data_IF_344548967584
#
_entry.id   IF_344548967584
#
_cell.length_a   1.000
_cell.length_b   1.000
_cell.length_c   1.000
_cell.angle_alpha   90.00
_cell.angle_beta   90.00
_cell.angle_gamma   90.00
#
_symmetry.space_group_name_H-M   'P 1'
#
loop_
_entity.id
_entity.type
_entity.pdbx_description
1 polymer ?
#
# COMPACT_ATOMS: atom_id res chain seq x y z
N UNK A 1 -36.92 4.66 7.46
CA UNK A 1 -35.75 3.96 8.66
C UNK A 1 -34.82 5.06 8.40
N UNK A 2 -34.18 5.96 9.20
CA UNK A 2 -33.09 6.95 8.92
C UNK A 2 -31.68 5.61 9.19
N UNK A 3 -31.05 6.36 8.10
CA UNK A 3 -29.73 4.71 7.73
C UNK A 3 -28.73 5.35 9.15
N UNK A 4 -28.19 4.20 9.69
CA UNK A 4 -26.88 3.89 10.25
C UNK A 4 -25.37 4.06 9.75
N UNK A 5 -24.45 4.98 10.07
CA UNK A 5 -23.23 4.80 9.42
C UNK A 5 -22.49 3.97 10.06
N UNK A 6 -21.44 3.45 9.83
CA UNK A 6 -19.68 3.48 9.88
C UNK A 6 -19.05 4.20 9.45
N UNK A 7 -18.15 4.05 9.83
CA UNK A 7 -16.46 4.61 9.52
C UNK A 7 -15.50 3.72 9.66
N UNK A 8 -14.38 3.74 8.30
CA UNK A 8 -13.31 3.20 8.60
C UNK A 8 -12.61 4.09 8.14
N UNK A 9 -11.23 3.68 8.59
CA UNK A 9 -9.80 4.65 7.91
C UNK A 9 -8.98 4.02 7.87
N UNK A 10 -8.31 4.29 6.71
CA UNK A 10 -6.75 3.68 5.65
C UNK A 10 -5.57 4.56 6.26
N UNK A 11 -4.96 4.95 7.04
CA UNK A 11 -3.93 5.57 7.75
C UNK A 11 -2.37 5.24 7.32
N UNK A 12 -1.97 5.55 6.29
CA UNK A 12 -0.34 5.11 6.02
C UNK A 12 0.94 6.55 5.78
N UNK A 13 2.14 5.99 5.49
CA UNK A 13 2.91 6.78 5.75
C UNK A 13 2.72 8.07 4.64
N UNK A 14 2.15 7.86 3.50
CA UNK A 14 1.84 8.55 2.47
C UNK A 14 0.55 9.91 2.48
N UNK A 15 -0.49 9.08 3.06
CA UNK A 15 -1.60 9.10 2.68
C UNK A 15 -3.00 8.74 3.79
N UNK A 16 -3.82 10.14 4.30
CA UNK A 16 -4.93 9.09 5.48
C UNK A 16 -5.98 9.19 4.38
N UNK A 17 -7.43 7.97 4.50
CA UNK A 17 -8.24 7.95 3.79
C UNK A 17 -9.29 7.47 4.86
N UNK A 18 -10.46 8.36 4.70
CA UNK A 18 -11.80 8.21 5.96
C UNK A 18 -12.93 7.79 4.89
N UNK A 19 -13.41 6.40 5.06
CA UNK A 19 -14.91 6.52 4.24
C UNK A 19 -15.75 6.30 5.09
N UNK A 20 -17.29 6.66 4.75
CA UNK A 20 -18.37 6.72 5.48
C UNK A 20 -19.43 6.07 4.55
N UNK A 21 -19.86 4.80 5.30
CA UNK A 21 -20.82 3.96 5.02
C UNK A 21 -21.88 3.92 5.22
N UNK A 22 -23.33 3.67 4.55
CA UNK A 22 -24.58 2.98 5.53
C UNK A 22 -24.47 1.54 5.70
N UNK A 23 -24.99 0.90 6.70
CA UNK A 23 -25.10 -0.52 7.19
C UNK A 23 -25.36 -1.29 5.84
N UNK A 24 -26.07 -0.77 4.96
CA UNK A 24 -26.34 -1.00 3.13
C UNK A 24 -25.28 -1.24 2.24
N UNK A 25 -24.02 -0.78 2.57
CA UNK A 25 -23.13 -0.36 1.91
C UNK A 25 -23.16 0.52 0.94
N UNK A 26 -24.07 0.90 0.73
CA UNK A 26 -23.70 2.36 0.10
C UNK A 26 -23.06 3.17 0.86
N UNK A 27 -21.68 3.76 -0.19
CA UNK A 27 -20.53 5.18 0.62
C UNK A 27 -21.66 6.58 0.76
N UNK A 28 -21.51 6.82 2.07
CA UNK A 28 -22.04 8.16 2.38
C UNK A 28 -20.94 9.67 1.99
N UNK A 29 -19.66 9.04 2.46
CA UNK A 29 -18.67 10.45 2.47
C UNK A 29 -17.20 9.33 2.66
N UNK A 30 -16.81 10.89 1.86
CA UNK A 30 -15.02 10.12 1.97
C UNK A 30 -14.40 11.27 1.63
N UNK A 31 -13.36 10.99 2.79
CA UNK A 31 -12.06 12.22 2.90
C UNK A 31 -10.84 11.76 2.72
N UNK A 32 -9.90 12.65 2.45
CA UNK A 32 -8.47 12.91 1.87
C UNK A 32 -7.54 13.34 2.71
N UNK A 33 -6.24 12.91 3.56
CA UNK A 33 -5.79 13.92 3.81
C UNK A 33 -4.59 13.94 3.84
N UNK A 34 -3.35 14.36 4.74
CA UNK A 34 -1.62 13.75 4.17
C UNK A 34 -1.42 12.60 5.39
N UNK A 35 0.01 12.23 5.64
CA UNK A 35 -0.03 11.28 6.28
C UNK A 35 0.29 10.66 7.73
N UNK A 36 -0.79 9.37 7.91
CA UNK A 36 -1.55 9.35 8.75
C UNK A 36 -0.58 8.57 10.16
N UNK A 37 0.68 8.12 9.71
CA UNK A 37 1.20 7.22 9.98
C UNK A 37 2.38 7.79 11.63
N UNK A 38 1.99 7.46 12.84
CA UNK A 38 2.08 8.12 13.89
C UNK A 38 4.02 7.73 14.24
N UNK A 39 4.10 6.68 13.86
CA UNK A 39 5.88 6.24 13.95
C UNK A 39 6.81 7.15 13.05
N UNK A 40 6.34 7.12 12.05
CA UNK A 40 6.96 7.75 10.19
C UNK A 40 7.08 9.32 10.73
N UNK A 41 6.00 9.82 11.36
CA UNK A 41 5.58 11.64 11.10
C UNK A 41 5.47 12.03 12.17
N UNK A 42 4.97 11.25 13.81
CA UNK A 42 4.90 11.92 15.00
C UNK A 42 3.03 11.70 15.19
N UNK A 43 3.00 11.43 16.85
CA UNK A 43 1.69 10.99 16.89
C UNK A 43 0.88 12.43 16.35
N UNK A 44 1.14 13.95 16.77
CA UNK A 44 0.13 14.97 16.74
C UNK A 44 0.14 14.84 15.02
N UNK A 45 0.69 14.70 14.30
CA UNK A 45 0.41 14.83 12.50
C UNK A 45 0.18 14.20 12.10
N UNK A 46 -0.20 13.20 12.92
CA UNK A 46 -0.98 11.72 11.93
C UNK A 46 -2.57 11.96 12.47
N UNK A 47 -2.50 12.53 13.50
CA UNK A 47 -3.99 12.57 14.44
C UNK A 47 -4.63 13.87 13.85
N UNK A 48 -4.26 14.41 13.61
CA UNK A 48 -4.67 16.15 12.01
C UNK A 48 -5.18 15.36 11.45
N UNK A 49 -4.22 14.63 10.61
CA UNK A 49 -4.15 14.67 8.93
C UNK A 49 -5.58 13.60 9.46
N UNK A 50 -5.68 12.77 10.30
CA UNK A 50 -7.15 11.69 10.34
C UNK A 50 -8.04 12.28 10.86
N UNK A 51 -8.17 13.66 11.70
CA UNK A 51 -9.15 14.48 11.82
C UNK A 51 -9.36 15.28 10.82
N UNK A 52 -8.74 15.73 9.77
CA UNK A 52 -8.76 16.31 8.41
C UNK A 52 -9.76 15.39 7.55
N UNK A 53 -9.46 14.19 7.04
CA UNK A 53 -9.98 13.37 6.79
C UNK A 53 -11.43 12.82 7.02
N UNK A 54 -11.52 13.11 8.25
CA UNK A 54 -12.79 12.32 9.17
C UNK A 54 -13.53 13.73 8.81
N UNK A 55 -13.37 14.88 9.18
CA UNK A 55 -13.79 16.06 8.89
C UNK A 55 -14.88 16.24 7.39
N UNK A 56 -13.62 15.89 6.38
CA UNK A 56 -14.25 15.76 4.90
C UNK A 56 -15.31 15.06 5.03
N UNK A 57 -14.81 13.44 5.27
CA UNK A 57 -15.50 12.42 4.89
C UNK A 57 -16.96 12.47 5.54
N UNK A 58 -17.35 13.08 6.75
CA UNK A 58 -18.74 13.30 7.74
C UNK A 58 -19.03 14.80 7.61
N UNK A 59 -18.86 15.53 6.09
CA UNK A 59 -19.81 16.57 5.49
C UNK A 59 -20.90 15.92 5.09
N UNK A 60 -21.94 16.74 5.48
CA UNK A 60 -23.23 16.51 5.41
C UNK A 60 -24.14 15.10 6.29
N UNK A 61 -23.27 14.99 6.93
CA UNK A 61 -23.82 13.42 7.71
C UNK A 61 -24.03 13.84 8.98
N UNK A 62 -25.28 13.31 9.60
CA UNK A 62 -25.64 13.59 11.07
C UNK A 62 -24.70 12.68 11.81
N UNK A 63 -23.69 12.76 12.73
CA UNK A 63 -22.68 11.93 12.96
C UNK A 63 -23.35 11.24 14.24
N UNK A 64 -24.50 11.61 14.75
CA UNK A 64 -25.15 10.78 16.05
C UNK A 64 -25.75 9.83 15.23
N UNK A 65 -25.66 9.21 14.26
CA UNK A 65 -25.87 7.91 13.62
C UNK A 65 -24.79 7.32 13.28
N UNK A 66 -23.76 7.58 13.34
CA UNK A 66 -22.44 6.54 13.82
C UNK A 66 -22.46 5.78 14.60
N UNK A 67 -23.05 4.31 14.11
CA UNK A 67 -22.96 3.37 15.58
C UNK A 67 -21.74 2.20 15.71
N UNK A 68 -20.76 2.61 14.54
CA UNK A 68 -19.24 1.73 14.59
C UNK A 68 -18.15 2.15 13.84
N UNK A 69 -16.89 2.84 14.65
CA UNK A 69 -15.83 3.22 13.97
C UNK A 69 -14.68 2.00 13.94
N UNK A 70 -13.64 1.95 12.80
CA UNK A 70 -12.40 1.00 12.75
C UNK A 70 -11.35 2.13 11.43
N UNK A 71 -10.16 2.02 12.46
CA UNK A 71 -9.15 2.77 11.98
C UNK A 71 -8.10 2.17 11.75
N UNK A 72 -7.58 1.30 10.50
CA UNK A 72 -6.18 0.72 10.11
C UNK A 72 -5.16 1.32 9.90
N UNK A 73 -4.46 1.86 11.03
CA UNK A 73 -2.94 2.45 11.19
C UNK A 73 -1.57 1.92 10.96
N UNK A 74 -0.98 2.05 10.40
CA UNK A 74 0.48 1.89 10.19
C UNK A 74 1.05 2.07 11.08
N UNK A 75 1.63 1.65 11.68
CA UNK A 75 3.21 2.26 12.79
C UNK A 75 2.13 2.92 13.82
N UNK A 76 2.00 1.65 14.68
CA UNK A 76 0.32 2.36 15.88
C UNK A 76 1.52 2.90 16.97
N UNK A 77 1.15 3.56 17.77
CA UNK A 77 1.76 3.97 19.11
C UNK A 77 1.15 3.65 20.09
N UNK A 78 1.05 3.46 21.69
CA UNK A 78 0.28 3.28 22.95
C UNK A 78 -1.10 4.14 22.64
N UNK A 79 -0.66 5.67 22.24
CA UNK A 79 -1.34 6.76 22.63
C UNK A 79 -2.48 6.57 21.71
N UNK A 80 -2.21 6.38 20.83
CA UNK A 80 -3.07 6.70 19.33
C UNK A 80 -4.60 6.49 19.66
N UNK A 81 -4.84 5.27 20.43
CA UNK A 81 -6.58 5.11 20.43
C UNK A 81 -7.22 6.21 21.37
N UNK A 82 -6.28 6.84 22.34
CA UNK A 82 -6.95 7.98 22.76
C UNK A 82 -7.26 9.28 22.17
N UNK A 83 -6.01 9.12 21.89
CA UNK A 83 -6.08 10.73 20.89
C UNK A 83 -7.05 10.50 19.98
N UNK A 84 -7.88 9.40 19.03
CA UNK A 84 -8.52 9.40 17.82
C UNK A 84 -9.56 9.28 19.12
N UNK A 85 -10.17 8.88 20.23
CA UNK A 85 -11.27 9.26 20.77
C UNK A 85 -11.52 10.09 20.39
N UNK A 86 -10.35 11.31 21.06
CA UNK A 86 -11.02 12.93 21.08
C UNK A 86 -11.03 12.93 19.92
N UNK A 87 -10.67 12.83 18.56
CA UNK A 87 -11.10 13.02 17.61
C UNK A 87 -11.96 12.74 17.16
N UNK A 88 -12.81 12.00 17.29
CA UNK A 88 -14.28 11.26 17.43
C UNK A 88 -15.05 12.16 18.01
N UNK A 89 -14.60 12.29 19.49
CA UNK A 89 -15.66 13.27 19.92
C UNK A 89 -15.96 14.85 19.72
N UNK A 90 -14.72 15.34 19.45
CA UNK A 90 -15.06 16.47 18.56
C UNK A 90 -15.69 17.16 17.36
N UNK A 91 -15.35 15.75 16.64
CA UNK A 91 -16.57 15.61 15.65
C UNK A 91 -17.73 15.08 15.80
N UNK A 92 -18.57 14.80 16.74
CA UNK A 92 -19.82 14.59 17.66
C UNK A 92 -20.12 13.17 17.55
N UNK A 93 -19.01 12.60 17.66
CA UNK A 93 -19.15 11.28 17.29
C UNK A 93 -19.00 10.11 18.67
N UNK A 94 -20.12 9.67 19.09
CA UNK A 94 -20.05 9.27 20.48
C UNK A 94 -19.08 8.24 20.83
N UNK A 95 -18.89 7.42 19.99
CA UNK A 95 -17.51 6.50 20.17
C UNK A 95 -16.09 6.45 19.68
N UNK A 96 -15.27 6.48 19.73
CA UNK A 96 -14.06 6.26 19.18
C UNK A 96 -13.73 5.08 18.50
N UNK A 97 -12.88 4.89 17.71
CA UNK A 97 -12.87 3.96 16.57
C UNK A 97 -11.89 2.98 17.55
N UNK A 98 -12.37 1.75 17.02
CA UNK A 98 -11.15 0.19 17.18
C UNK A 98 -10.32 0.36 16.27
N UNK A 99 -8.94 0.46 16.86
CA UNK A 99 -7.58 0.51 16.34
C UNK A 99 -7.33 -1.07 15.95
N UNK A 100 -6.61 -1.12 14.15
CA UNK A 100 -6.31 -2.39 14.21
C UNK A 100 -5.11 -1.85 13.06
N UNK A 101 -4.03 -2.82 12.70
CA UNK A 101 -3.33 -2.44 11.59
C UNK A 101 -3.71 -2.19 10.61
N UNK A 102 -3.25 -1.40 9.12
CA UNK A 102 -3.12 -1.33 7.79
C UNK A 102 -2.96 -2.52 7.19
N UNK A 103 -2.08 -4.04 8.07
CA UNK A 103 -2.25 -4.94 7.03
C UNK A 103 -3.46 -5.83 6.91
N UNK A 104 -4.14 -5.66 7.97
CA UNK A 104 -5.30 -6.41 8.15
C UNK A 104 -6.34 -5.99 7.11
N UNK A 105 -6.57 -4.41 7.27
CA UNK A 105 -7.84 -3.69 6.35
C UNK A 105 -7.35 -4.02 5.00
N UNK A 106 -5.75 -4.04 4.44
CA UNK A 106 -5.37 -4.01 3.38
C UNK A 106 -5.36 -5.41 2.61
N UNK A 107 -5.87 -6.36 3.41
CA UNK A 107 -5.94 -7.85 3.27
C UNK A 107 -7.70 -7.81 2.89
N UNK A 108 -8.51 -7.13 3.69
CA UNK A 108 -10.21 -7.10 4.08
C UNK A 108 -10.46 -6.49 2.80
N UNK A 109 -10.20 -5.62 2.37
CA UNK A 109 -10.26 -4.49 0.74
C UNK A 109 -10.25 -5.62 -0.46
N UNK A 110 -9.60 -7.08 -0.20
CA UNK A 110 -9.24 -8.04 -1.34
C UNK A 110 -10.39 -8.83 -1.55
N UNK A 111 -11.12 -9.65 -0.03
CA UNK A 111 -11.89 -10.44 0.22
C UNK A 111 -12.84 -10.15 1.53
N UNK A 112 -13.97 -11.14 1.50
CA UNK A 112 -14.59 -10.95 2.82
C UNK A 112 -14.21 -12.18 3.47
N UNK A 113 -13.20 -13.40 3.18
CA UNK A 113 -12.63 -14.33 3.53
C UNK A 113 -11.94 -14.29 4.90
N UNK A 114 -11.99 -14.97 5.96
CA UNK A 114 -11.53 -14.63 7.16
C UNK A 114 -10.19 -14.86 7.34
N UNK A 115 -9.68 -15.75 6.51
CA UNK A 115 -8.18 -16.52 6.48
C UNK A 115 -7.52 -16.58 4.91
N UNK A 116 -6.51 -15.91 5.04
CA UNK A 116 -6.14 -16.08 3.81
C UNK A 116 -4.56 -15.35 3.90
N UNK A 117 -4.04 -14.68 3.13
CA UNK A 117 -2.49 -13.52 2.89
C UNK A 117 -2.84 -13.13 1.97
N UNK A 118 -1.68 -11.37 2.77
CA UNK A 118 -1.79 -10.35 1.70
C UNK A 118 -0.16 -10.57 1.54
N UNK A 119 -0.23 -10.31 -0.46
CA UNK A 119 1.34 -9.61 -0.43
C UNK A 119 0.75 -8.48 -1.16
N UNK A 120 1.90 -7.36 -0.48
CA UNK A 120 2.01 -6.17 -0.36
C UNK A 120 3.08 -5.51 -0.63
N UNK A 121 3.01 -4.64 -1.82
CA UNK A 121 4.27 -4.25 -2.45
C UNK A 121 3.80 -2.98 -3.00
N UNK A 122 4.63 -1.94 -2.81
CA UNK A 122 4.67 -0.46 -3.08
C UNK A 122 5.68 0.44 -3.21
N UNK A 123 6.10 1.46 -2.07
CA UNK A 123 7.34 1.86 -1.67
C UNK A 123 8.32 0.88 -0.70
N UNK A 124 7.46 0.27 0.11
CA UNK A 124 8.24 -1.51 0.68
C UNK A 124 7.38 -2.35 0.45
N UNK A 125 7.73 -3.50 0.57
CA UNK A 125 6.89 -5.07 0.46
C UNK A 125 6.92 -5.77 1.86
N UNK A 126 5.97 -6.38 2.06
CA UNK A 126 5.61 -7.15 3.04
C UNK A 126 4.54 -8.54 2.50
N UNK A 127 4.79 -9.59 3.17
CA UNK A 127 3.32 -10.69 3.38
C UNK A 127 2.84 -10.97 4.58
N UNK A 128 1.72 -11.12 4.44
CA UNK A 128 1.42 -11.28 6.14
C UNK A 128 -0.10 -12.64 5.96
N UNK A 129 0.09 -13.19 7.09
CA UNK A 129 -1.23 -14.35 7.19
C UNK A 129 -2.38 -13.69 7.95
N UNK A 130 -3.44 -13.86 7.37
CA UNK A 130 -4.30 -13.42 8.41
C UNK A 130 -5.32 -14.78 8.51
N UNK A 131 -5.96 -14.02 9.58
CA UNK A 131 -6.53 -15.83 10.46
C UNK A 131 -7.90 -15.19 11.28
N UNK A 132 -8.80 -15.26 10.79
CA UNK A 132 -9.98 -14.94 11.89
C UNK A 132 -10.13 -13.48 11.59
N UNK A 133 -9.80 -12.41 10.38
CA UNK A 133 -9.33 -11.46 10.54
C UNK A 133 -8.53 -10.75 11.37
N UNK A 134 -7.53 -11.43 12.13
CA UNK A 134 -6.69 -10.80 12.61
C UNK A 134 -5.07 -11.14 12.55
N UNK A 135 -4.33 -10.55 12.20
CA UNK A 135 -2.97 -10.59 11.96
C UNK A 135 -1.86 -11.24 12.29
N UNK A 136 -1.50 -12.85 12.01
CA UNK A 136 -1.05 -13.96 12.61
C UNK A 136 0.39 -13.78 12.56
N UNK A 137 0.92 -13.69 11.42
CA UNK A 137 2.50 -13.63 11.17
C UNK A 137 2.81 -13.03 9.80
N UNK A 138 4.17 -11.96 9.73
CA UNK A 138 4.56 -11.36 9.02
C UNK A 138 5.64 -11.92 8.36
N UNK A 139 6.41 -11.64 7.40
CA UNK A 139 7.23 -12.00 6.07
C UNK A 139 7.61 -10.62 5.52
N UNK A 140 8.87 -10.27 5.83
CA UNK A 140 9.16 -8.99 5.28
C UNK A 140 9.12 -7.96 5.99
N UNK A 141 8.83 -7.15 5.51
CA UNK A 141 8.81 -5.79 5.91
C UNK A 141 10.27 -4.73 6.85
N UNK A 142 11.27 -5.43 6.52
CA UNK A 142 12.25 -5.28 7.33
C UNK A 142 12.72 -3.72 6.71
N UNK A 143 12.12 -2.73 5.95
CA UNK A 143 12.66 -1.68 5.75
C UNK A 143 13.59 -1.99 4.58
N UNK A 144 13.62 -0.85 3.11
CA UNK A 144 14.11 -0.56 2.07
C UNK A 144 15.43 -1.18 2.34
N UNK A 145 16.67 -1.38 2.97
CA UNK A 145 18.09 -1.29 3.11
C UNK A 145 18.16 -2.65 3.16
N UNK A 146 17.57 -3.47 4.17
CA UNK A 146 17.62 -4.82 4.28
C UNK A 146 16.69 -5.79 4.26
N UNK A 147 15.55 -5.62 3.78
CA UNK A 147 14.52 -6.15 3.34
C UNK A 147 13.62 -5.45 2.19
N UNK A 148 12.20 -5.99 2.45
CA UNK A 148 11.65 -5.07 0.85
C UNK A 148 11.63 -5.66 -0.42
N UNK A 149 12.17 -6.72 -0.21
CA UNK A 149 12.27 -7.61 -1.26
C UNK A 149 11.27 -7.80 -2.63
N UNK A 150 11.95 -7.17 -3.97
CA UNK A 150 10.58 -6.52 -4.81
C UNK A 150 9.52 -5.87 -4.52
N UNK A 151 9.60 -4.68 -3.75
CA UNK A 151 8.98 -2.92 -3.60
C UNK A 151 10.07 -2.58 -4.64
N UNK A 152 8.99 -0.96 -4.53
CA UNK A 152 9.30 -0.22 -5.36
C UNK A 152 11.11 0.00 -5.44
N UNK A 153 11.19 0.70 -4.23
CA UNK A 153 12.75 0.69 -3.79
C UNK A 153 13.29 -0.18 -4.10
N UNK A 154 13.12 -1.51 -3.51
CA UNK A 154 14.34 -3.17 -4.35
C UNK A 154 14.53 -2.68 -6.09
N UNK A 155 12.99 -2.54 -6.57
CA UNK A 155 13.36 -2.44 -7.91
C UNK A 155 14.45 -1.51 -8.04
N UNK A 156 13.91 0.32 -7.73
CA UNK A 156 14.89 0.83 -8.40
C UNK A 156 16.13 0.89 -8.17
N UNK A 157 16.43 0.71 -6.53
CA UNK A 157 17.35 0.47 -6.54
C UNK A 157 18.55 -1.01 -7.44
N UNK A 158 17.77 -1.75 -7.59
CA UNK A 158 18.54 -2.58 -8.44
C UNK A 158 18.94 -2.28 -9.96
N UNK A 159 17.36 -1.59 -10.64
CA UNK A 159 17.88 -0.28 -11.87
C UNK A 159 19.14 0.60 -11.87
N UNK A 160 18.88 0.96 -10.32
CA UNK A 160 20.22 1.92 -10.05
C UNK A 160 21.89 1.17 -10.61
N UNK A 161 21.56 0.29 -9.64
CA UNK A 161 23.62 -0.89 -9.62
C UNK A 161 23.56 -1.53 -11.26
N UNK A 162 22.59 -1.61 -11.67
CA UNK A 162 22.41 -2.28 -12.91
C UNK A 162 23.09 -1.09 -13.84
N UNK A 163 22.48 0.08 -14.27
CA UNK A 163 22.79 1.02 -14.88
C UNK A 163 23.88 1.60 -14.74
N UNK A 164 24.80 1.79 -13.31
CA UNK A 164 25.85 2.02 -12.90
C UNK A 164 26.68 1.16 -13.66
N UNK A 165 26.96 -0.19 -13.10
CA UNK A 165 27.61 -1.43 -13.87
C UNK A 165 27.64 -1.00 -15.09
N UNK A 166 26.78 -0.74 -16.26
CA UNK A 166 26.90 -0.63 -17.79
C UNK A 166 27.77 0.39 -18.02
N UNK A 167 27.20 1.42 -17.31
CA UNK A 167 28.33 3.02 -17.63
C UNK A 167 29.63 2.44 -17.35
N UNK A 168 29.91 1.77 -16.11
CA UNK A 168 31.33 1.30 -15.33
C UNK A 168 32.17 0.56 -16.77
N UNK A 169 31.10 -0.14 -17.21
CA UNK A 169 31.51 -1.50 -18.29
C UNK A 169 31.81 -0.27 -19.92
N UNK A 170 31.39 0.86 -20.16
CA UNK A 170 31.54 1.77 -21.06
C UNK A 170 30.41 1.93 -22.20
N UNK A 171 29.43 1.54 -21.74
CA UNK A 171 27.92 1.54 -22.12
C UNK A 171 26.65 2.20 -21.82
N UNK A 172 26.21 3.00 -23.10
CA UNK A 172 25.16 3.51 -22.42
C UNK A 172 23.61 2.99 -23.04
N UNK A 173 23.71 1.67 -24.00
CA UNK A 173 23.19 1.19 -24.60
C UNK A 173 21.66 0.61 -23.77
N UNK A 174 20.56 0.51 -24.18
CA UNK A 174 19.45 -0.15 -23.29
C UNK A 174 18.30 1.54 -23.07
N UNK A 175 17.00 0.93 -23.05
CA UNK A 175 16.15 2.13 -22.79
C UNK A 175 16.29 2.09 -21.60
N UNK A 176 16.31 0.71 -20.58
CA UNK A 176 16.58 1.74 -18.69
C UNK A 176 17.96 2.37 -18.50
N UNK A 177 18.94 2.41 -19.63
CA UNK A 177 20.12 2.89 -19.07
C UNK A 177 20.10 4.50 -19.96
N UNK A 178 18.87 4.67 -20.44
CA UNK A 178 18.65 6.25 -21.28
C UNK A 178 17.49 6.94 -20.04
N UNK A 179 16.21 5.98 -19.56
CA UNK A 179 14.78 6.51 -18.85
C UNK A 179 16.23 6.83 -17.60
N UNK A 180 16.84 6.17 -16.95
CA UNK A 180 18.12 6.64 -15.62
C UNK A 180 18.66 8.00 -15.89
N UNK A 181 19.95 7.37 -17.03
CA UNK A 181 20.26 8.99 -17.10
C UNK A 181 19.67 10.09 -17.31
N UNK A 182 18.52 9.93 -18.17
CA UNK A 182 17.52 11.52 -18.22
C UNK A 182 17.00 11.74 -16.89
N UNK A 183 16.23 11.07 -15.89
CA UNK A 183 16.15 11.12 -14.69
C UNK A 183 16.98 11.77 -13.93
N UNK A 184 18.41 11.53 -13.69
CA UNK A 184 19.44 11.76 -12.80
C UNK A 184 20.27 12.85 -13.39
N UNK A 185 20.45 12.91 -14.76
CA UNK A 185 21.42 13.49 -15.14
C UNK A 185 20.76 14.85 -16.01
N UNK A 186 19.13 14.56 -16.76
CA UNK A 186 19.00 15.56 -17.98
C UNK A 186 19.77 15.51 -18.54
N UNK A 187 19.95 16.47 -19.47
CA UNK A 187 20.93 17.16 -20.91
C UNK A 187 22.53 17.18 -20.31
N UNK A 188 22.75 17.22 -18.94
CA UNK A 188 24.07 17.26 -18.29
C UNK A 188 24.53 16.14 -17.68
N UNK A 189 24.76 15.33 -19.00
CA UNK A 189 25.68 14.10 -19.14
C UNK A 189 27.39 14.49 -19.31
N UNK A 190 27.87 13.51 -18.37
CA UNK A 190 29.04 13.89 -18.81
C UNK A 190 30.02 13.28 -19.95
N UNK A 191 31.12 13.92 -20.06
CA UNK A 191 32.47 13.27 -21.07
C UNK A 191 32.15 11.82 -21.40
N UNK A 192 32.28 11.18 -20.32
CA UNK A 192 32.36 9.85 -20.24
C UNK A 192 31.34 8.56 -19.68
N UNK A 193 31.69 7.80 -19.86
CA UNK A 193 30.20 6.41 -18.96
C UNK A 193 30.72 6.79 -17.79
N UNK A 194 32.12 6.68 -17.16
CA UNK A 194 32.05 6.92 -16.09
C UNK A 194 32.14 7.88 -15.26
N UNK A 195 31.86 9.48 -15.83
CA UNK A 195 31.12 10.36 -15.14
C UNK A 195 29.77 10.35 -14.68
N UNK A 196 29.28 9.83 -15.82
CA UNK A 196 27.78 10.14 -15.47
C UNK A 196 27.75 8.80 -14.36
N UNK A 197 28.34 7.53 -14.50
CA UNK A 197 28.41 6.71 -13.39
C UNK A 197 28.32 6.83 -12.01
N UNK A 198 29.56 8.02 -12.06
CA UNK A 198 29.78 8.64 -10.44
C UNK A 198 28.70 9.69 -10.12
N UNK A 199 28.15 10.30 -11.07
CA UNK A 199 27.35 11.36 -10.82
C UNK A 199 25.83 10.84 -10.23
N UNK A 200 25.41 9.49 -11.01
CA UNK A 200 24.25 8.78 -10.79
C UNK A 200 24.74 8.48 -9.04
N UNK A 201 26.07 7.71 -8.86
CA UNK A 201 25.81 7.46 -7.66
C UNK A 201 25.28 8.57 -6.75
N UNK A 202 26.61 9.40 -6.64
CA UNK A 202 26.40 10.57 -5.90
C UNK A 202 24.69 10.93 -5.88
N UNK A 203 23.93 11.32 -6.73
CA UNK A 203 22.88 11.95 -6.29
C UNK A 203 21.88 10.90 -5.69
N UNK A 204 22.17 9.42 -6.34
CA UNK A 204 21.26 8.52 -5.30
C UNK A 204 21.47 8.49 -4.31
N UNK A 205 22.43 8.55 -3.69
CA UNK A 205 23.23 8.68 -2.16
C UNK A 205 22.68 10.10 -1.26
N UNK A 206 22.58 11.47 -2.31
CA UNK A 206 22.17 12.00 -1.73
C UNK A 206 20.41 12.14 -1.68
N UNK A 207 19.94 11.48 -2.28
CA UNK A 207 18.25 11.34 -1.76
C UNK A 207 18.09 10.14 -2.17
N UNK A 208 17.87 9.29 -1.27
CA UNK A 208 17.38 7.35 -1.52
C UNK A 208 16.43 7.61 -1.43
N UNK A 209 15.21 8.37 -1.82
CA UNK A 209 13.75 8.60 -2.05
C UNK A 209 13.68 8.26 -3.14
N UNK A 210 14.60 8.96 -4.39
CA UNK A 210 14.59 8.87 -5.70
C UNK A 210 14.78 7.72 -6.02
N UNK A 211 15.46 6.93 -5.73
CA UNK A 211 15.17 5.06 -6.19
C UNK A 211 13.91 4.52 -6.37
N UNK A 212 13.11 4.90 -5.16
CA UNK A 212 12.02 4.09 -5.52
C UNK A 212 10.97 4.85 -6.74
N UNK A 213 10.82 6.08 -6.66
CA UNK A 213 11.10 6.50 -8.47
C UNK A 213 11.16 5.93 -9.64
N UNK A 214 12.18 4.74 -9.90
CA UNK A 214 12.89 4.38 -10.81
C UNK A 214 11.72 3.11 -10.91
N UNK A 215 11.44 2.79 -10.48
CA UNK A 215 10.49 1.55 -10.28
C UNK A 215 9.53 1.72 -11.84
N UNK A 216 8.87 2.60 -11.83
CA UNK A 216 7.98 3.41 -12.69
C UNK A 216 9.01 3.13 -14.35
N UNK A 217 10.29 3.57 -14.27
CA UNK A 217 10.90 3.81 -15.51
C UNK A 217 11.37 1.92 -15.77
N UNK A 218 11.53 1.28 -14.53
CA UNK A 218 11.72 0.04 -15.15
C UNK A 218 10.56 -0.74 -15.93
N UNK A 219 9.45 -0.65 -15.32
CA UNK A 219 8.11 -1.13 -15.55
C UNK A 219 8.18 -0.46 -17.07
N UNK A 220 8.24 0.50 -17.69
CA UNK A 220 8.39 1.03 -19.01
C UNK A 220 9.43 0.72 -19.90
N UNK A 221 11.01 0.19 -19.15
CA UNK A 221 11.60 0.04 -19.75
C UNK A 221 11.21 -1.43 -20.47
N UNK A 222 10.97 -2.52 -19.31
CA UNK A 222 10.55 -3.70 -19.37
C UNK A 222 9.36 -4.22 -20.02
N UNK A 223 8.10 -3.27 -20.45
CA UNK A 223 7.19 -3.15 -21.70
C UNK A 223 7.74 -2.80 -22.80
N UNK A 224 9.06 -1.98 -22.65
CA UNK A 224 9.42 -2.09 -24.46
C UNK A 224 10.78 -3.46 -24.86
N UNK A 225 10.65 -3.88 -23.73
CA UNK A 225 11.23 -5.37 -24.23
C UNK A 225 12.91 -4.97 -24.12
N UNK A 226 13.35 -4.13 -22.84
CA UNK A 226 14.45 -3.79 -22.46
C UNK A 226 14.92 -5.45 -21.66
N UNK A 227 15.90 -6.04 -22.04
CA UNK A 227 16.33 -6.74 -21.47
C UNK A 227 16.97 -7.01 -20.04
N UNK A 228 17.53 -5.78 -19.47
CA UNK A 228 17.96 -5.56 -18.19
C UNK A 228 16.92 -5.42 -16.87
N UNK A 229 15.60 -4.25 -17.92
CA UNK A 229 14.32 -3.74 -16.96
C UNK A 229 13.56 -5.82 -17.04
N UNK A 230 13.54 -6.23 -17.90
CA UNK A 230 12.80 -7.45 -17.83
C UNK A 230 13.52 -8.39 -16.52
N UNK A 231 14.69 -8.46 -16.70
CA UNK A 231 15.46 -9.22 -15.73
C UNK A 231 15.28 -8.52 -13.89
N UNK A 232 15.11 -7.34 -14.32
CA UNK A 232 15.10 -7.13 -12.82
C UNK A 232 13.28 -6.88 -12.25
N UNK A 233 12.49 -6.87 -13.02
CA UNK A 233 10.82 -7.36 -12.72
C UNK A 233 11.03 -9.23 -12.50
N UNK A 234 11.68 -9.41 -13.30
CA UNK A 234 11.53 -11.25 -13.24
C UNK A 234 11.96 -12.00 -11.53
N UNK A 235 13.02 -11.25 -11.42
CA UNK A 235 13.91 -10.83 -9.69
C UNK A 235 12.93 -10.36 -8.76
N UNK A 236 12.36 -9.48 -8.77
CA UNK A 236 11.19 -8.72 -8.24
C UNK A 236 9.90 -9.43 -7.82
N UNK A 237 9.47 -10.66 -8.74
CA UNK A 237 8.54 -10.87 -8.53
C UNK A 237 8.47 -12.05 -8.01
N UNK A 238 10.27 -13.06 -8.44
CA UNK A 238 10.40 -13.88 -7.64
C UNK A 238 10.49 -13.55 -6.08
N UNK A 239 11.28 -12.34 -5.70
CA UNK A 239 11.10 -12.24 -4.25
C UNK A 239 9.86 -12.28 -3.41
N UNK A 240 9.16 -11.57 -4.57
CA UNK A 240 7.55 -11.74 -3.57
C UNK A 240 7.06 -12.73 -3.35
N UNK A 241 7.02 -13.36 -4.47
CA UNK A 241 6.83 -14.78 -4.08
C UNK A 241 6.72 -16.01 -3.14
N UNK A 242 8.47 -15.75 -3.18
CA UNK A 242 8.59 -16.21 -2.33
C UNK A 242 8.14 -15.92 -0.59
N UNK A 243 8.29 -14.11 -0.76
CA UNK A 243 7.98 -13.70 1.23
C UNK A 243 6.42 -14.27 0.83
N UNK A 244 5.87 -14.48 -0.04
CA UNK A 244 4.08 -14.84 0.63
C UNK A 244 4.39 -16.12 0.62
N UNK A 245 4.94 -17.06 -0.15
CA UNK A 245 4.79 -18.55 -0.11
C UNK A 245 5.44 -18.69 1.36
N UNK A 246 6.27 -17.89 1.94
CA UNK A 246 6.72 -18.10 3.96
C UNK A 246 5.33 -18.58 4.65
N UNK A 247 4.66 -17.72 4.70
CA UNK A 247 3.67 -17.25 5.29
C UNK A 247 1.85 -17.95 4.41
N UNK A 248 2.14 -18.39 3.14
CA UNK A 248 0.66 -18.75 3.34
C UNK A 248 0.54 -20.50 3.46
N UNK A 249 -0.88 -20.83 3.92
CA UNK A 249 -1.38 -22.15 4.34
C UNK A 249 -2.67 -22.43 3.27
N UNK A 250 -3.33 -21.67 3.30
CA UNK A 250 -5.01 -21.58 2.71
C UNK A 250 -5.76 -20.14 2.45
N UNK A 251 -6.21 -20.51 1.47
CA UNK A 251 -7.21 -19.41 1.26
C UNK A 251 -6.65 -18.45 0.51
N UNK A 252 -7.58 -16.86 0.08
CA UNK A 252 -7.28 -16.57 -1.02
C UNK A 252 -5.58 -15.63 -0.85
N UNK A 253 -4.71 -15.37 -1.44
CA UNK A 253 -3.76 -14.43 -1.98
C UNK A 253 -4.41 -13.41 -2.20
N UNK A 254 -4.46 -11.91 -1.32
CA UNK A 254 -4.61 -11.11 -1.76
C UNK A 254 -3.60 -9.33 -1.90
N UNK A 255 -3.44 -9.28 -3.54
CA UNK A 255 -2.31 -8.42 -4.08
C UNK A 255 -2.83 -7.13 -3.31
N UNK A 256 -1.62 -6.18 -2.81
CA UNK A 256 -1.91 -4.43 -2.70
C UNK A 256 -0.54 -4.20 -2.02
N UNK A 257 -0.86 -2.47 -2.32
CA UNK A 257 -0.01 -1.84 -3.04
C UNK A 257 0.71 -1.45 -4.14
N UNK A 258 0.75 0.03 -4.67
CA UNK A 258 0.65 0.16 -6.33
C UNK A 258 1.54 -0.81 -7.17
N UNK A 259 3.05 -1.17 -6.55
CA UNK A 259 3.71 -2.16 -7.46
C UNK A 259 2.30 -3.43 -8.09
N UNK A 260 1.53 -4.01 -7.19
CA UNK A 260 0.88 -5.18 -7.50
C UNK A 260 -0.80 -4.79 -7.95
N UNK A 261 -1.07 -3.43 -7.34
CA UNK A 261 -2.52 -2.98 -8.03
C UNK A 261 -2.74 -2.66 -9.18
N UNK A 262 -1.37 -1.66 -9.67
CA UNK A 262 -1.67 -1.46 -10.93
C UNK A 262 -1.24 -2.72 -12.21
N UNK A 263 -1.74 -1.91 -13.35
CA UNK A 263 -1.33 -2.58 -14.26
C UNK A 263 0.24 -2.59 -14.63
N UNK A 264 0.98 -3.33 -14.84
CA UNK A 264 2.81 -3.58 -14.71
C UNK A 264 3.32 -5.15 -14.84
N UNK A 265 4.33 -5.08 -15.78
CA UNK A 265 4.89 -6.45 -15.64
C UNK A 265 5.46 -7.03 -14.13
N UNK A 266 5.43 -6.32 -13.53
CA UNK A 266 6.05 -7.24 -11.84
C UNK A 266 3.69 -7.35 -11.80
N UNK A 267 3.19 -7.05 -11.43
CA UNK A 267 2.01 -7.95 -11.31
C UNK A 267 1.63 -8.86 -12.36
N UNK A 268 2.11 -8.72 -13.56
CA UNK A 268 2.04 -9.66 -14.42
C UNK A 268 2.71 -11.03 -14.35
N UNK A 269 4.10 -10.74 -13.85
CA UNK A 269 4.96 -11.84 -13.55
C UNK A 269 4.91 -12.19 -12.13
N UNK A 270 4.13 -11.80 -11.46
CA UNK A 270 3.75 -12.44 -9.89
C UNK A 270 2.42 -13.28 -10.11
N UNK A 271 1.58 -12.61 -11.01
CA UNK A 271 -0.08 -13.12 -11.19
C UNK A 271 0.70 -14.44 -12.23
N UNK A 272 1.57 -15.14 -12.96
CA UNK A 272 2.16 -15.62 -13.76
C UNK A 272 2.54 -16.60 -13.07
N UNK A 273 3.71 -16.24 -11.84
CA UNK A 273 3.81 -17.15 -10.68
C UNK A 273 3.11 -17.80 -9.88
N UNK A 274 1.93 -17.32 -9.59
CA UNK A 274 0.41 -17.74 -8.55
C UNK A 274 -0.43 -18.20 -9.55
N UNK A 275 0.03 -18.85 -10.88
CA UNK A 275 -1.12 -19.23 -11.56
C UNK A 275 -1.74 -20.77 -10.51
N UNK A 276 -2.88 -21.01 -10.54
CA UNK A 276 -3.56 -21.74 -9.91
C UNK A 276 -3.73 -21.84 -8.73
N UNK A 277 -3.60 -20.60 -8.32
CA UNK A 277 -3.88 -20.14 -6.35
C UNK A 277 -5.20 -19.23 -6.82
N UNK A 278 -6.02 -19.02 -5.39
CA UNK A 278 -6.91 -17.86 -5.58
C UNK A 278 -6.13 -16.72 -5.55
N UNK A 279 -6.41 -15.57 -6.18
CA UNK A 279 -5.49 -14.45 -6.26
C UNK A 279 -6.68 -13.47 -6.47
N UNK A 280 -6.88 -12.52 -5.28
CA UNK A 280 -7.40 -10.87 -5.82
C UNK A 280 -6.65 -9.53 -5.36
N UNK A 281 -7.24 -8.74 -5.83
CA UNK A 281 -6.90 -7.52 -5.53
C UNK A 281 -7.48 -6.60 -4.65
N UNK A 282 -6.76 -5.94 -3.71
CA UNK A 282 -7.13 -5.14 -2.78
C UNK A 282 -7.91 -3.76 -3.22
N UNK A 283 -9.34 -3.77 -3.08
CA UNK A 283 -9.84 -2.61 -3.59
C UNK A 283 -9.41 -0.90 -2.39
N UNK A 284 -10.48 -0.70 -1.82
CA UNK A 284 -10.44 0.78 -1.01
C UNK A 284 -10.63 0.00 0.14
N UNK A 285 -9.15 0.13 1.23
CA UNK A 285 -9.25 -0.03 2.52
C UNK A 285 -9.51 0.42 3.49
N UNK A 286 -9.82 1.76 2.96
CA UNK A 286 -10.97 2.39 4.17
C UNK A 286 -11.97 2.18 4.02
N UNK A 287 -13.08 2.05 3.10
CA UNK A 287 -13.90 1.20 2.85
C UNK A 287 -13.87 -0.85 3.36
N UNK A 288 -12.95 -0.78 3.23
CA UNK A 288 -12.81 -2.53 3.82
C UNK A 288 -12.74 -2.83 5.57
N UNK A 289 -11.85 -1.25 6.18
CA UNK A 289 -12.23 -0.87 7.65
C UNK A 289 -13.97 -0.94 8.05
N UNK A 290 -14.55 0.15 7.03
CA UNK A 290 -15.95 0.31 7.39
C UNK A 290 -16.62 -0.92 7.64
N UNK A 291 -16.05 -1.45 6.58
CA UNK A 291 -16.65 -3.36 6.36
C UNK A 291 -16.63 -3.81 7.11
N UNK A 292 -15.55 -4.18 8.32
CA UNK A 292 -15.43 -4.83 8.96
C UNK A 292 -15.93 -4.06 10.75
N UNK A 293 -16.06 -2.56 10.62
CA UNK A 293 -16.83 -2.16 11.98
C UNK A 293 -18.57 -2.54 12.03
N UNK A 294 -18.77 -2.52 10.35
CA UNK A 294 -20.26 -2.88 9.56
C UNK A 294 -20.44 -4.52 10.10
N UNK A 295 -19.31 -5.58 10.03
CA UNK A 295 -19.74 -6.67 10.37
C UNK A 295 -19.98 -7.26 11.46
N UNK A 296 -20.07 -6.53 12.86
CA UNK A 296 -20.34 -7.32 14.16
C UNK A 296 -21.65 -6.74 14.37
N UNK A 297 -22.48 -6.30 13.70
CA UNK A 297 -24.02 -5.28 13.06
C UNK A 297 -24.84 -5.88 12.61
N UNK A 298 -23.79 -6.92 11.61
CA UNK A 298 -24.60 -7.77 10.74
C UNK A 298 -24.90 -9.04 10.77
N UNK A 299 -25.40 -10.16 10.02
CA UNK A 299 -25.75 -11.52 9.90
C UNK A 299 -24.37 -11.77 9.18
N UNK A 300 -23.69 -13.10 9.33
CA UNK A 300 -21.98 -12.96 8.85
C UNK A 300 -22.44 -13.11 6.81
N UNK A 301 -23.61 -13.78 6.29
CA UNK A 301 -24.17 -13.98 5.14
C UNK A 301 -24.50 -12.62 4.22
N UNK A 302 -25.19 -11.57 5.05
CA UNK A 302 -24.87 -10.15 4.72
C UNK A 302 -23.80 -9.06 4.78
N UNK A 303 -23.04 -10.00 5.86
CA UNK A 303 -21.79 -9.16 5.61
C UNK A 303 -21.03 -9.27 4.36
N UNK A 304 -20.82 -11.01 4.03
CA UNK A 304 -19.88 -11.56 3.08
C UNK A 304 -21.02 -10.75 1.53
N UNK A 305 -22.34 -10.78 1.39
CA UNK A 305 -23.02 -10.30 0.16
C UNK A 305 -22.76 -8.36 0.28
N UNK A 306 -22.63 -7.79 0.81
CA UNK A 306 -22.17 -6.45 1.10
C UNK A 306 -21.10 -6.23 0.87
N UNK A 307 -20.07 -6.65 1.20
CA UNK A 307 -18.39 -6.85 1.22
C UNK A 307 -17.68 -6.16 -0.64
N UNK A 308 -18.28 -6.41 -1.63
CA UNK A 308 -18.02 -5.55 -2.54
C UNK A 308 -18.48 -3.70 -2.35
N UNK A 309 -19.43 -3.65 -1.98
CA UNK A 309 -19.86 -2.16 -1.91
C UNK A 309 -19.14 -1.60 -1.17
N UNK A 310 -18.30 -2.07 0.24
CA UNK A 310 -17.55 -1.44 0.72
C UNK A 310 -16.12 -1.38 0.35
N UNK A 311 -15.69 -2.35 -0.62
CA UNK A 311 -14.37 -2.18 -0.99
C UNK A 311 -14.50 -1.45 -2.61
N UNK A 312 -15.35 -1.79 -3.19
CA UNK A 312 -15.01 -0.84 -4.36
C UNK A 312 -14.20 0.29 -4.49
N UNK A 313 -13.23 0.18 -5.41
CA UNK A 313 -12.20 1.11 -5.68
C UNK A 313 -12.79 2.76 -5.80
N UNK A 314 -12.59 3.86 -5.74
CA UNK A 314 -13.48 5.07 -5.52
C UNK A 314 -12.82 5.77 -6.92
#
# INVERSE_FOLDING_TARGET
>A
MTKSFVIGVDAGATSTRVAVHALDGSRAGYGRAGAGNPSAHGLGKAVAAIGEALAEALDGIDPSRVVASLAGVAGQVEELTGELAKVWADHGVAAGPRVAGDVVIAYVAGTPEPSGSLLLSGTGAVAARVTDHELEVIADGLGWLLGDAGSGFWIGRAAAKAVVAALDRGTREGALVELVLNDFLGDRRGATTRADADRVVRLAQADHMRLASLAALVSRAAAAGDPMAVEIVREAAGHLVATVGRVHVSGPTVLAGSVLTSDGPVRQAVGALLAGREVTTAGDAAGAAAWLAARDLLSPERARELHPLFTAAS
#
